data_IF_051229961103
#
_entry.id   IF_051229961103
#
_cell.length_a   1.000
_cell.length_b   1.000
_cell.length_c   1.000
_cell.angle_alpha   90.00
_cell.angle_beta   90.00
_cell.angle_gamma   90.00
#
_symmetry.space_group_name_H-M   'P 1'
#
loop_
_entity.id
_entity.type
_entity.pdbx_description
1 polymer ?
#
# COMPACT_ATOMS: atom_id res chain seq x y z
N UNK A 1 12.65 0.81 11.95
CA UNK A 1 12.41 -0.95 11.34
C UNK A 1 11.34 -0.85 9.80
N UNK A 2 12.01 -0.27 8.60
CA UNK A 2 10.95 -0.44 7.76
C UNK A 2 10.54 -1.57 7.38
N UNK A 3 9.26 -1.89 6.77
CA UNK A 3 9.01 -3.07 6.35
C UNK A 3 8.06 -2.91 5.11
N UNK A 4 8.48 -3.81 3.79
CA UNK A 4 8.03 -3.65 2.69
C UNK A 4 6.93 -4.94 2.61
N UNK A 5 5.97 -4.05 2.72
CA UNK A 5 4.72 -5.02 2.04
C UNK A 5 4.16 -5.22 0.61
N UNK A 6 3.95 -6.46 0.20
CA UNK A 6 3.60 -6.41 -0.91
C UNK A 6 2.02 -6.30 -1.08
N UNK A 7 1.76 -5.33 -2.22
CA UNK A 7 0.39 -4.84 -2.55
C UNK A 7 -0.10 -5.84 -3.48
N UNK A 8 -1.10 -6.54 -3.46
CA UNK A 8 -2.23 -7.29 -4.39
C UNK A 8 -2.03 -6.68 -5.52
N UNK A 9 -1.87 -7.60 -6.97
CA UNK A 9 -1.69 -6.67 -8.10
C UNK A 9 -2.95 -6.39 -8.83
N UNK A 10 -4.64 -6.92 -7.86
CA UNK A 10 -5.62 -6.70 -8.25
C UNK A 10 -5.59 -5.27 -8.02
N UNK A 11 -5.10 -4.47 -7.03
CA UNK A 11 -5.34 -3.12 -7.09
C UNK A 11 -4.87 -2.27 -7.99
N UNK A 12 -3.86 -2.99 -9.05
CA UNK A 12 -3.37 -1.96 -9.72
C UNK A 12 -4.48 -1.72 -11.14
N UNK A 13 -4.92 -3.37 -11.38
CA UNK A 13 -6.24 -3.31 -12.36
C UNK A 13 -7.65 -2.38 -11.99
N UNK A 14 -7.82 -2.28 -10.24
CA UNK A 14 -9.21 -1.90 -9.82
C UNK A 14 -8.91 -0.22 -10.13
N UNK A 15 -7.36 0.15 -9.76
CA UNK A 15 -7.15 1.46 -9.93
C UNK A 15 -7.56 2.06 -11.38
N UNK A 16 -7.25 0.91 -12.69
CA UNK A 16 -7.40 1.37 -13.80
C UNK A 16 -6.20 2.48 -14.18
N UNK A 17 -5.17 2.51 -13.94
CA UNK A 17 -4.39 3.34 -13.91
C UNK A 17 -4.13 4.90 -13.13
N UNK A 18 -5.79 4.81 -12.44
CA UNK A 18 -5.55 5.69 -10.79
C UNK A 18 -5.08 5.98 -10.39
N UNK A 19 -3.65 6.88 -10.36
CA UNK A 19 -2.71 6.53 -9.12
C UNK A 19 -3.51 7.22 -7.95
N UNK A 20 -4.37 8.01 -7.36
CA UNK A 20 -4.95 8.02 -6.65
C UNK A 20 -5.91 7.19 -6.24
N UNK A 21 -6.63 6.94 -6.82
CA UNK A 21 -7.32 5.04 -5.89
C UNK A 21 -6.05 4.33 -5.73
N UNK A 22 -5.66 4.60 -6.46
CA UNK A 22 -4.26 3.23 -5.90
C UNK A 22 -3.68 3.12 -4.51
N UNK A 23 -3.58 4.58 -4.01
CA UNK A 23 -2.99 5.25 -2.85
C UNK A 23 -3.71 4.71 -1.70
N UNK A 24 -5.26 5.85 -2.16
CA UNK A 24 -6.27 5.26 -1.38
C UNK A 24 -6.36 3.54 -0.74
N UNK A 25 -6.16 2.77 -1.71
CA UNK A 25 -6.88 1.39 -1.84
C UNK A 25 -5.56 0.91 -0.76
N UNK A 26 -4.25 1.13 -1.54
CA UNK A 26 -3.32 1.09 -0.77
C UNK A 26 -3.69 0.99 0.69
N UNK A 27 -3.68 2.54 1.27
CA UNK A 27 -3.66 3.15 2.90
C UNK A 27 -4.78 1.93 3.37
N UNK A 28 -5.89 1.95 2.81
CA UNK A 28 -6.79 0.73 3.43
C UNK A 28 -6.34 -0.05 4.16
N UNK A 29 -6.22 -0.99 2.89
CA UNK A 29 -5.41 -2.14 3.01
C UNK A 29 -3.66 -2.66 4.31
N UNK A 30 -3.14 -1.71 4.14
CA UNK A 30 -2.44 -1.63 5.08
C UNK A 30 -3.16 -1.17 6.47
N UNK A 31 -3.88 -0.18 6.61
CA UNK A 31 -4.66 0.52 8.09
C UNK A 31 -5.55 -1.03 8.06
N UNK A 32 -5.95 -2.43 7.53
CA UNK A 32 -6.56 -2.97 8.11
C UNK A 32 -5.72 -4.44 7.97
N UNK A 33 -4.98 -4.69 7.48
CA UNK A 33 -4.25 -6.10 7.13
C UNK A 33 -2.88 -6.01 8.36
N UNK A 34 -2.45 -4.41 8.41
CA UNK A 34 -1.52 -4.61 9.32
C UNK A 34 -1.57 -3.01 10.21
N UNK A 35 -2.96 -3.02 11.27
CA UNK A 35 -2.84 -2.26 12.50
C UNK A 35 -1.20 -1.89 12.96
N UNK A 36 -1.44 -0.33 13.02
CA UNK A 36 0.48 -0.05 13.30
C UNK A 36 1.74 0.12 12.43
N UNK A 37 1.14 -0.19 10.82
CA UNK A 37 2.11 0.02 10.04
C UNK A 37 1.70 1.26 9.60
N UNK A 38 2.52 2.32 9.31
CA UNK A 38 1.89 3.67 8.21
C UNK A 38 2.90 3.51 7.21
N UNK A 39 1.91 3.16 5.72
CA UNK A 39 2.76 3.92 4.32
C UNK A 39 3.38 4.69 4.53
N UNK A 40 4.81 4.78 3.84
CA UNK A 40 5.59 5.88 4.10
C UNK A 40 6.08 5.96 2.44
N UNK A 41 5.94 4.94 1.36
CA UNK A 41 6.45 4.75 -0.06
C UNK A 41 5.76 4.19 -0.48
N UNK A 42 5.24 4.01 -1.75
CA UNK A 42 4.97 2.93 -2.89
C UNK A 42 6.22 2.79 -4.07
N UNK A 43 6.53 1.72 -3.69
CA UNK A 43 7.94 1.26 -4.41
C UNK A 43 7.16 0.43 -5.36
N UNK A 44 7.10 0.91 -6.99
CA UNK A 44 6.35 -0.11 -7.80
C UNK A 44 5.02 -1.24 -7.24
N UNK A 45 5.47 -2.30 -7.30
CA UNK A 45 3.97 -3.42 -6.60
C UNK A 45 3.85 -3.41 -4.51
N UNK A 46 5.28 -2.59 -4.31
CA UNK A 46 5.32 -2.70 -3.14
C UNK A 46 5.54 -1.65 -2.11
N UNK A 47 4.84 -1.50 -1.09
CA UNK A 47 4.60 -0.49 -0.31
C UNK A 47 5.48 -0.39 0.63
N UNK A 48 6.43 0.34 1.51
CA UNK A 48 7.26 0.39 2.19
C UNK A 48 6.59 1.19 3.40
N UNK A 49 6.51 0.42 4.83
CA UNK A 49 6.06 0.75 5.76
C UNK A 49 6.99 0.94 7.24
N UNK A 50 6.80 1.98 7.83
CA UNK A 50 7.71 2.13 8.99
C UNK A 50 6.28 2.02 10.07
N UNK A 51 6.54 0.90 10.93
CA UNK A 51 6.39 0.47 12.70
C UNK A 51 6.03 1.79 13.41
N UNK A 52 5.08 2.28 13.40
CA UNK A 52 5.16 3.71 14.54
C UNK A 52 5.07 2.91 16.16
#
# INVERSE_FOLDING_TARGET
MEYKVAIPHCYKWMAADNKKLYIEYIKGYIKSSHPGLKPVRVEGPCVICTKQ
#
